data_IF_188247696386
#
_entry.id   IF_188247696386
#
_cell.length_a   1.000
_cell.length_b   1.000
_cell.length_c   1.000
_cell.angle_alpha   90.00
_cell.angle_beta   90.00
_cell.angle_gamma   90.00
#
_symmetry.space_group_name_H-M   'P 1'
#
loop_
_entity.id
_entity.type
_entity.pdbx_description
1 polymer ?
#
# COMPACT_ATOMS: atom_id res chain seq x y z
N UNK A 1 5.42 -5.54 22.38
CA UNK A 1 4.55 -5.35 21.47
C UNK A 1 3.35 -4.13 21.19
N UNK A 2 4.30 -3.85 19.87
CA UNK A 2 3.46 -2.21 20.20
C UNK A 2 2.92 -2.15 18.34
N UNK A 3 1.70 -1.63 18.90
CA UNK A 3 1.06 -1.29 17.49
C UNK A 3 0.56 0.05 17.56
N UNK A 4 0.53 0.08 15.97
CA UNK A 4 0.44 1.71 15.53
C UNK A 4 -0.79 1.62 14.69
N UNK A 5 -2.07 2.17 14.89
CA UNK A 5 -3.26 2.36 13.67
C UNK A 5 -3.23 3.55 13.58
N UNK A 6 -2.87 3.32 11.78
CA UNK A 6 -3.16 4.28 11.18
C UNK A 6 -4.62 5.03 10.78
N UNK A 7 -5.76 4.38 10.28
CA UNK A 7 -6.80 4.05 10.03
C UNK A 7 -7.29 2.96 10.81
N UNK A 8 -9.10 2.83 10.39
CA UNK A 8 -9.73 1.39 10.66
C UNK A 8 -9.31 0.11 9.90
N UNK A 9 -8.82 0.29 8.53
CA UNK A 9 -8.36 -0.65 7.87
C UNK A 9 -6.90 -0.95 7.71
N UNK A 10 -5.92 -0.24 8.40
CA UNK A 10 -4.85 -0.18 8.38
C UNK A 10 -3.97 -0.06 9.66
N UNK A 11 -3.31 -0.93 9.75
CA UNK A 11 -2.03 -0.65 11.19
C UNK A 11 -0.81 -1.87 11.16
N UNK A 12 0.09 -0.90 11.52
CA UNK A 12 1.26 -1.81 12.18
C UNK A 12 1.58 -2.40 12.99
N UNK A 13 2.49 -3.82 13.11
CA UNK A 13 2.76 -4.39 14.26
C UNK A 13 4.16 -4.45 14.42
N UNK A 14 5.16 -4.09 15.35
CA UNK A 14 6.33 -4.46 15.60
C UNK A 14 6.25 -6.14 16.50
N UNK A 15 6.48 -6.74 15.81
CA UNK A 15 6.74 -8.09 16.21
C UNK A 15 7.71 -9.36 15.49
N UNK A 16 8.71 -9.66 16.41
CA UNK A 16 9.98 -10.28 16.23
C UNK A 16 10.48 -9.35 15.71
N UNK A 17 10.93 -8.09 15.63
CA UNK A 17 11.46 -7.32 15.45
C UNK A 17 11.64 -6.72 13.88
N UNK A 18 10.74 -7.40 13.12
CA UNK A 18 10.23 -6.38 12.14
C UNK A 18 8.66 -5.97 12.63
N UNK A 19 8.55 -5.03 11.43
CA UNK A 19 6.80 -3.90 11.61
C UNK A 19 6.71 -4.69 10.33
N UNK A 20 5.36 -5.23 10.94
CA UNK A 20 4.54 -6.04 9.80
C UNK A 20 3.38 -5.07 9.60
N UNK A 21 2.73 -5.01 8.33
CA UNK A 21 1.80 -4.30 8.12
C UNK A 21 0.45 -5.06 8.11
N UNK A 22 -1.09 -4.38 8.57
CA UNK A 22 -1.67 -5.44 8.85
C UNK A 22 -3.01 -4.79 8.08
N UNK A 23 -3.70 -5.26 6.87
CA UNK A 23 -4.92 -4.48 6.59
C UNK A 23 -5.84 -5.53 6.86
N UNK A 24 -7.12 -5.16 7.27
CA UNK A 24 -8.41 -5.51 8.17
C UNK A 24 -7.96 -6.68 8.73
N UNK A 25 -7.30 -6.52 10.07
CA UNK A 25 -6.38 -7.61 10.73
C UNK A 25 -5.67 -8.43 10.20
N UNK A 26 -5.31 -8.71 8.47
CA UNK A 26 -4.57 -9.72 8.33
C UNK A 26 -3.53 -9.01 8.02
N UNK A 27 -2.40 -9.83 7.98
CA UNK A 27 -0.77 -9.66 8.16
C UNK A 27 -0.96 -9.87 6.53
N UNK A 28 0.31 -8.65 5.88
CA UNK A 28 0.35 -8.79 4.51
C UNK A 28 1.95 -8.75 4.25
N UNK A 29 2.40 -10.09 4.28
CA UNK A 29 3.32 -10.69 3.52
C UNK A 29 4.26 -10.34 2.50
N UNK A 30 3.55 -10.12 1.59
CA UNK A 30 3.38 -9.32 0.11
C UNK A 30 3.67 -7.67 0.36
N UNK A 31 4.95 -7.42 -0.05
CA UNK A 31 5.06 -6.34 -0.27
C UNK A 31 4.52 -6.01 -2.03
N UNK A 32 3.18 -5.73 -1.95
CA UNK A 32 2.78 -4.85 -3.19
C UNK A 32 3.35 -3.44 -2.88
N UNK A 33 3.79 -3.39 -3.85
CA UNK A 33 3.65 -1.60 -4.19
C UNK A 33 2.59 -1.06 -4.07
N UNK A 34 2.46 0.27 -2.92
CA UNK A 34 1.24 0.70 -2.60
C UNK A 34 1.29 1.45 -4.20
N UNK A 35 0.87 1.89 -5.22
CA UNK A 35 0.98 2.20 -6.50
C UNK A 35 0.26 3.86 -6.15
N UNK A 36 0.09 4.24 -4.90
CA UNK A 36 -0.54 5.18 -4.79
C UNK A 36 0.05 6.30 -4.02
N UNK A 37 1.47 6.15 -3.47
CA UNK A 37 2.60 6.94 -3.10
C UNK A 37 3.09 7.84 -3.60
N UNK A 38 2.69 7.95 -5.24
CA UNK A 38 3.24 9.07 -6.14
C UNK A 38 2.43 9.76 -6.79
N UNK A 39 1.23 9.97 -5.93
CA UNK A 39 -0.30 10.51 -6.39
C UNK A 39 -1.08 11.55 -5.51
N UNK A 40 -1.09 13.04 -6.26
CA UNK A 40 -1.84 13.88 -5.07
C UNK A 40 -3.26 13.53 -4.80
N UNK A 41 -3.39 14.28 -3.55
CA UNK A 41 -4.70 13.84 -3.17
C UNK A 41 -5.95 14.13 -4.48
N UNK A 42 -5.66 15.25 -4.59
CA UNK A 42 -6.37 15.59 -6.26
C UNK A 42 -6.05 14.36 -7.20
N UNK A 43 -4.92 14.59 -7.34
CA UNK A 43 -5.32 13.27 -8.82
C UNK A 43 -5.69 11.95 -8.80
N UNK A 44 -5.62 11.54 -7.58
CA UNK A 44 -6.64 10.16 -7.16
C UNK A 44 -7.71 10.08 -7.82
N UNK A 45 -9.29 10.87 -8.10
CA UNK A 45 -10.15 10.53 -8.91
C UNK A 45 -9.45 10.06 -9.88
N UNK A 46 -9.59 10.73 -10.64
CA UNK A 46 -8.21 11.25 -12.70
C UNK A 46 -7.33 9.58 -12.37
N UNK A 47 -6.60 9.05 -11.65
CA UNK A 47 -6.06 7.84 -11.66
C UNK A 47 -6.67 6.63 -11.61
N UNK A 48 -7.44 7.01 -10.66
CA UNK A 48 -8.94 5.72 -10.64
C UNK A 48 -9.64 5.49 -11.63
N UNK A 49 -9.66 6.21 -12.27
CA UNK A 49 -10.43 6.28 -13.59
C UNK A 49 -9.65 5.89 -14.59
N UNK A 50 -8.24 6.31 -14.72
CA UNK A 50 -7.05 5.76 -15.56
C UNK A 50 -6.66 4.35 -15.98
N UNK A 51 -7.21 3.42 -15.08
CA UNK A 51 -6.77 1.91 -14.99
C UNK A 51 -7.47 1.29 -14.62
N UNK A 52 -7.62 0.27 -15.93
CA UNK A 52 -8.92 -1.12 -15.57
C UNK A 52 -8.53 -2.12 -14.88
N UNK A 53 -7.16 -2.52 -14.56
CA UNK A 53 -6.43 -3.62 -13.79
C UNK A 53 -5.56 -2.98 -12.94
N UNK A 54 -5.12 -3.51 -11.75
CA UNK A 54 -3.84 -3.42 -10.83
C UNK A 54 -2.23 -3.61 -11.56
N UNK A 55 -2.64 -4.33 -12.45
CA UNK A 55 -1.45 -4.85 -13.21
C UNK A 55 -0.67 -3.80 -14.70
N UNK A 56 -2.02 -3.03 -15.34
CA UNK A 56 -1.93 -2.19 -15.94
C UNK A 56 -1.24 -0.86 -14.96
N UNK A 57 -1.93 -0.50 -13.72
CA UNK A 57 -1.50 0.57 -13.20
C UNK A 57 0.31 0.13 -12.67
N UNK A 58 1.00 -1.25 -12.50
CA UNK A 58 2.28 -1.28 -12.04
C UNK A 58 2.96 -1.05 -13.31
N UNK A 59 2.88 -1.25 -14.87
CA UNK A 59 3.55 -0.83 -15.42
C UNK A 59 4.51 0.66 -15.82
N UNK A 60 3.31 1.87 -15.01
CA UNK A 60 3.99 2.91 -14.90
C UNK A 60 4.53 3.28 -13.59
N UNK A 61 4.83 1.99 -12.64
CA UNK A 61 5.60 2.41 -11.41
C UNK A 61 6.72 1.87 -11.88
N UNK A 62 7.37 2.68 -10.79
CA UNK A 62 9.10 2.92 -11.18
C UNK A 62 9.34 1.51 -10.84
N UNK A 63 9.63 0.74 -12.05
CA UNK A 63 10.51 -0.88 -11.81
C UNK A 63 11.79 -1.07 -10.92
N UNK A 64 12.38 0.33 -10.60
CA UNK A 64 13.78 0.59 -9.91
C UNK A 64 13.42 0.54 -8.19
N UNK A 65 12.01 -0.03 -8.19
CA UNK A 65 12.05 -0.26 -6.43
C UNK A 65 11.85 -1.78 -6.58
N UNK A 66 11.97 -2.25 -7.76
CA UNK A 66 11.88 -3.79 -7.92
C UNK A 66 13.15 -4.92 -7.14
#
# INVERSE_FOLDING_TARGET
MSEFKINKFLSLKLEYGETNIYINERKIDQCKYLLLDKISHSEIPNFLESFESVDEATVNADHSLE
#
